data_IF_414006395325
#
_entry.id   IF_414006395325
#
_cell.length_a   1.000
_cell.length_b   1.000
_cell.length_c   1.000
_cell.angle_alpha   90.00
_cell.angle_beta   90.00
_cell.angle_gamma   90.00
#
_symmetry.space_group_name_H-M   'P 1'
#
loop_
_entity.id
_entity.type
_entity.pdbx_description
1 polymer ?
#
# COMPACT_ATOMS: atom_id res chain seq x y z
N UNK A 1 20.75 -8.34 -18.43
CA UNK A 1 21.19 -7.25 -17.43
C UNK A 1 20.77 -7.86 -16.39
N UNK A 2 21.57 -8.19 -15.14
CA UNK A 2 21.76 -8.96 -14.25
C UNK A 2 21.53 -8.19 -13.17
N UNK A 3 20.49 -7.30 -13.14
CA UNK A 3 19.56 -6.48 -12.20
C UNK A 3 18.11 -6.84 -11.39
N UNK A 4 18.24 -6.55 -10.38
CA UNK A 4 16.76 -6.62 -9.62
C UNK A 4 16.00 -5.20 -9.88
N UNK A 5 15.30 -5.74 -10.65
CA UNK A 5 13.80 -5.13 -10.78
C UNK A 5 12.75 -5.09 -10.01
N UNK A 6 12.07 -3.74 -9.39
CA UNK A 6 11.09 -3.74 -8.63
C UNK A 6 10.01 -3.34 -9.08
N UNK A 7 8.46 -4.04 -9.27
CA UNK A 7 7.70 -3.54 -9.86
C UNK A 7 6.26 -3.26 -9.31
N UNK A 8 5.56 -2.28 -8.52
CA UNK A 8 4.73 -2.26 -7.33
C UNK A 8 5.32 -3.14 -6.40
N UNK A 9 4.50 -4.34 -6.16
CA UNK A 9 5.25 -5.19 -4.90
C UNK A 9 5.89 -6.27 -4.97
N UNK A 10 6.39 -6.78 -6.35
CA UNK A 10 6.87 -7.77 -6.68
C UNK A 10 8.53 -6.98 -7.04
N UNK A 11 9.16 -7.88 -6.88
CA UNK A 11 10.92 -8.01 -7.02
C UNK A 11 11.02 -9.38 -8.34
N UNK A 12 11.84 -9.15 -8.49
CA UNK A 12 12.58 -10.11 -9.76
C UNK A 12 14.08 -9.70 -9.62
N UNK A 13 14.72 -10.92 -9.32
CA UNK A 13 16.20 -11.27 -9.27
C UNK A 13 16.22 -12.06 -10.93
N UNK A 14 16.56 -11.26 -12.18
CA UNK A 14 17.02 -11.49 -13.33
C UNK A 14 18.44 -12.66 -13.07
N UNK A 15 19.48 -12.35 -12.36
CA UNK A 15 20.68 -12.87 -12.04
C UNK A 15 20.78 -14.44 -11.02
N UNK A 16 19.60 -14.15 -10.45
CA UNK A 16 19.25 -15.86 -9.15
C UNK A 16 17.85 -16.17 -9.86
N UNK A 17 17.18 -15.66 -11.11
CA UNK A 17 15.72 -16.05 -11.28
C UNK A 17 14.77 -16.38 -10.67
N UNK A 18 14.79 -15.43 -9.76
CA UNK A 18 13.52 -15.27 -8.99
C UNK A 18 12.84 -14.33 -8.70
N UNK A 19 11.78 -14.49 -7.96
CA UNK A 19 10.59 -13.13 -8.01
C UNK A 19 9.87 -13.45 -6.64
N UNK A 20 9.92 -12.35 -6.05
CA UNK A 20 8.98 -12.36 -4.29
C UNK A 20 8.02 -11.35 -4.31
N UNK A 21 7.06 -11.07 -3.42
CA UNK A 21 6.18 -10.29 -3.28
C UNK A 21 6.28 -9.84 -1.41
N UNK A 22 6.80 -9.15 -1.29
CA UNK A 22 7.30 -8.45 0.09
C UNK A 22 8.22 -9.44 0.80
N UNK A 23 8.85 -9.53 0.02
CA UNK A 23 9.81 -10.70 0.62
C UNK A 23 9.36 -12.21 0.46
N UNK A 24 8.67 -12.52 0.18
CA UNK A 24 8.13 -13.89 -0.23
C UNK A 24 8.24 -14.17 -1.65
N UNK A 25 9.05 -15.19 -1.56
CA UNK A 25 9.31 -15.89 -2.90
C UNK A 25 8.15 -16.81 -3.86
N UNK A 26 8.06 -16.23 -4.61
CA UNK A 26 7.04 -17.08 -5.77
C UNK A 26 7.16 -18.33 -6.17
N UNK A 27 6.83 -19.30 -6.32
CA UNK A 27 6.89 -20.31 -7.28
C UNK A 27 6.59 -20.41 -8.90
N UNK A 28 7.76 -20.41 -9.59
CA UNK A 28 7.57 -20.48 -10.73
C UNK A 28 8.17 -20.94 -11.58
N UNK A 29 7.38 -21.46 -13.03
CA UNK A 29 8.27 -22.32 -13.82
C UNK A 29 9.46 -21.29 -14.50
N UNK A 30 10.44 -22.21 -15.27
CA UNK A 30 11.32 -21.54 -16.29
C UNK A 30 10.41 -20.00 -17.15
N UNK A 31 9.46 -20.80 -17.36
CA UNK A 31 9.08 -20.17 -18.79
C UNK A 31 7.50 -19.26 -18.39
N UNK A 32 7.57 -19.27 -17.09
CA UNK A 32 6.56 -17.90 -16.28
C UNK A 32 7.41 -17.02 -16.04
N UNK A 33 8.37 -17.37 -15.53
CA UNK A 33 9.60 -16.28 -15.08
C UNK A 33 10.09 -14.90 -16.50
N UNK A 34 10.59 -15.85 -17.46
CA UNK A 34 11.02 -14.97 -18.80
C UNK A 34 9.97 -14.31 -18.99
N UNK A 35 8.68 -14.78 -19.11
CA UNK A 35 7.01 -14.40 -19.61
C UNK A 35 6.97 -13.26 -18.75
N UNK A 36 7.29 -13.40 -17.33
CA UNK A 36 7.38 -12.12 -16.19
C UNK A 36 7.78 -11.14 -16.63
N UNK A 37 9.43 -11.44 -16.69
CA UNK A 37 10.66 -10.54 -16.88
C UNK A 37 10.77 -10.18 -18.32
N UNK A 38 10.04 -10.20 -19.46
CA UNK A 38 9.50 -9.85 -20.54
C UNK A 38 8.45 -8.61 -20.31
N UNK A 39 7.53 -8.75 -19.58
CA UNK A 39 6.21 -7.77 -19.43
C UNK A 39 6.52 -6.86 -18.79
N UNK A 40 7.31 -7.31 -17.94
CA UNK A 40 7.74 -6.23 -16.53
C UNK A 40 8.76 -5.27 -16.98
N UNK A 41 10.22 -5.38 -18.06
CA UNK A 41 10.96 -4.66 -19.32
C UNK A 41 10.16 -3.39 -19.98
N UNK A 42 9.32 -4.14 -20.45
CA UNK A 42 7.66 -3.60 -21.29
C UNK A 42 7.04 -2.91 -20.21
N UNK A 43 7.08 -2.49 -19.22
CA UNK A 43 5.91 -2.46 -18.19
C UNK A 43 5.02 -1.23 -18.69
N UNK A 44 4.00 -0.74 -19.08
CA UNK A 44 3.06 0.04 -19.34
C UNK A 44 2.94 0.37 -21.00
N UNK A 45 3.78 -1.56 -21.59
CA UNK A 45 3.80 -1.08 -23.61
C UNK A 45 2.90 -2.25 -23.52
N UNK A 46 1.92 -1.86 -24.33
CA UNK A 46 1.51 -2.97 -25.32
C UNK A 46 2.41 -3.88 -26.23
N UNK A 47 2.23 -5.65 -25.46
CA UNK A 47 2.99 -6.56 -26.35
C UNK A 47 2.38 -7.28 -27.02
N UNK A 48 2.32 -7.41 -28.39
CA UNK A 48 1.82 -8.60 -29.05
C UNK A 48 2.41 -10.07 -28.83
N UNK A 49 1.50 -11.05 -29.30
CA UNK A 49 1.72 -12.69 -28.62
C UNK A 49 3.13 -12.65 -29.45
N UNK A 50 3.38 -12.09 -30.31
CA UNK A 50 4.61 -12.87 -31.30
C UNK A 50 5.83 -11.91 -30.50
N UNK A 51 5.93 -10.77 -30.34
CA UNK A 51 7.00 -10.01 -29.48
C UNK A 51 6.83 -10.55 -28.02
N UNK A 52 6.18 -11.07 -27.73
CA UNK A 52 6.28 -12.18 -26.17
C UNK A 52 7.19 -12.88 -26.50
N UNK A 53 6.51 -13.73 -27.66
CA UNK A 53 6.74 -15.28 -27.70
C UNK A 53 8.43 -14.89 -28.29
N UNK A 54 8.78 -14.35 -28.94
CA UNK A 54 10.21 -14.06 -29.44
C UNK A 54 10.87 -13.76 -28.46
N UNK A 55 10.50 -12.98 -27.29
CA UNK A 55 11.21 -12.24 -25.76
C UNK A 55 11.48 -13.23 -24.78
N UNK A 56 10.55 -13.85 -24.84
CA UNK A 56 10.37 -15.58 -23.79
C UNK A 56 10.93 -16.55 -23.41
N UNK A 57 10.26 -16.87 -25.32
CA UNK A 57 10.82 -18.68 -25.33
C UNK A 57 12.29 -18.61 -26.32
N UNK A 58 12.67 -19.32 -26.34
CA UNK A 58 14.56 -19.32 -27.69
C UNK A 58 13.52 -19.10 -28.87
N UNK A 59 14.88 -18.71 -29.36
CA UNK A 59 14.78 -18.96 -31.12
C UNK A 59 14.70 -20.03 -31.93
N UNK A 60 14.75 -20.97 -31.16
CA UNK A 60 14.65 -22.49 -31.57
C UNK A 60 12.76 -23.18 -31.11
N UNK A 61 12.11 -22.46 -30.68
CA UNK A 61 11.42 -22.91 -30.48
C UNK A 61 9.97 -22.25 -31.53
N UNK A 62 10.09 -23.62 -31.95
CA UNK A 62 8.69 -24.03 -33.18
C UNK A 62 7.03 -23.78 -31.82
N UNK A 63 6.56 -23.43 -31.99
CA UNK A 63 5.13 -22.92 -31.64
C UNK A 63 4.56 -21.83 -32.02
N UNK A 64 3.29 -22.14 -31.55
CA UNK A 64 1.96 -20.93 -31.75
C UNK A 64 2.01 -19.95 -31.61
N UNK A 65 1.88 -18.58 -31.34
CA UNK A 65 1.78 -17.30 -30.41
C UNK A 65 0.52 -17.69 -29.49
N UNK A 66 -0.17 -18.59 -29.60
CA UNK A 66 -1.43 -18.83 -28.71
C UNK A 66 -0.48 -19.42 -27.22
N UNK A 67 0.60 -20.34 -27.17
CA UNK A 67 0.99 -20.47 -25.94
C UNK A 67 1.38 -19.32 -25.14
N UNK A 68 1.36 -18.51 -25.38
CA UNK A 68 2.01 -16.99 -24.41
C UNK A 68 0.52 -17.33 -23.69
N UNK A 69 -0.79 -17.34 -24.24
CA UNK A 69 -2.01 -16.99 -23.34
C UNK A 69 -1.93 -18.09 -22.43
N UNK A 70 -1.50 -19.42 -22.65
CA UNK A 70 -1.77 -20.33 -21.50
C UNK A 70 -0.76 -19.81 -21.12
N UNK A 71 0.77 -19.42 -20.70
CA UNK A 71 1.20 -18.98 -19.81
C UNK A 71 1.17 -17.63 -18.88
N UNK A 72 0.49 -16.97 -19.91
CA UNK A 72 0.20 -15.56 -18.78
C UNK A 72 -1.21 -16.25 -17.71
N UNK A 73 -2.33 -17.22 -18.15
CA UNK A 73 -3.02 -17.61 -17.29
C UNK A 73 -2.68 -18.42 -16.19
N UNK A 74 -1.32 -19.29 -16.43
CA UNK A 74 -0.78 -19.62 -15.08
C UNK A 74 -0.13 -18.57 -14.54
N UNK A 75 0.61 -17.11 -15.17
CA UNK A 75 1.45 -16.63 -13.92
C UNK A 75 0.57 -15.45 -13.69
N UNK A 76 -1.10 -15.12 -14.06
CA UNK A 76 -1.67 -14.23 -13.21
C UNK A 76 -2.18 -14.44 -11.63
N UNK A 77 -2.72 -15.55 -11.26
CA UNK A 77 -2.76 -15.72 -10.06
C UNK A 77 -1.79 -15.74 -9.04
N UNK A 78 -0.41 -16.00 -9.76
CA UNK A 78 0.72 -15.66 -9.41
C UNK A 78 1.65 -14.58 -8.78
N UNK A 79 0.45 -13.45 -9.48
CA UNK A 79 0.98 -12.08 -9.04
C UNK A 79 -0.32 -11.43 -8.70
N UNK A 80 -1.45 -12.19 -7.92
CA UNK A 80 -2.17 -11.71 -7.35
C UNK A 80 -1.43 -11.14 -5.59
N UNK A 81 -1.60 -10.18 -5.56
CA UNK A 81 -1.35 -9.05 -4.28
C UNK A 81 0.17 -8.33 -4.46
N UNK A 82 0.51 -8.83 -5.86
CA UNK A 82 1.80 -7.98 -6.36
C UNK A 82 1.42 -6.70 -6.47
N UNK A 83 0.31 -6.34 -6.87
CA UNK A 83 0.00 -4.60 -7.24
C UNK A 83 0.28 -4.13 -8.47
N UNK A 84 0.73 -5.31 -9.50
CA UNK A 84 0.48 -5.24 -10.83
C UNK A 84 -0.41 -6.30 -11.63
N UNK A 85 -0.71 -6.06 -12.81
CA UNK A 85 -2.04 -6.11 -13.82
C UNK A 85 -1.58 -6.83 -14.70
N UNK A 86 -1.31 -8.57 -15.45
CA UNK A 86 -1.49 -8.55 -16.79
C UNK A 86 -2.60 -8.46 -17.75
N UNK A 87 -3.06 -7.17 -18.23
CA UNK A 87 -4.26 -7.05 -18.98
C UNK A 87 -3.99 -7.63 -20.04
N UNK A 88 -5.17 -8.39 -20.68
CA UNK A 88 -5.66 -8.35 -22.05
C UNK A 88 -6.15 -7.21 -23.16
N UNK A 89 -5.49 -7.05 -24.04
CA UNK A 89 -5.91 -6.36 -25.12
C UNK A 89 -6.32 -7.03 -26.17
N UNK A 90 -7.61 -7.08 -26.05
CA UNK A 90 -8.32 -8.08 -27.22
C UNK A 90 -7.55 -8.26 -28.49
N UNK A 91 -7.49 -8.58 -29.55
CA UNK A 91 -7.01 -8.69 -30.80
C UNK A 91 -5.32 -8.18 -30.79
N UNK A 92 -4.95 -7.52 -29.67
CA UNK A 92 -3.71 -7.21 -29.75
C UNK A 92 -2.47 -7.80 -29.08
N UNK A 93 -2.27 -8.13 -27.89
CA UNK A 93 -1.66 -9.21 -26.79
C UNK A 93 -2.07 -8.59 -25.58
N UNK A 94 -0.99 -8.03 -24.84
CA UNK A 94 -0.93 -7.94 -23.63
C UNK A 94 -0.57 -7.01 -22.79
N UNK A 95 -0.71 -5.99 -21.71
CA UNK A 95 0.14 -4.88 -20.61
C UNK A 95 0.56 -5.69 -19.31
N UNK A 96 1.50 -4.84 -18.87
CA UNK A 96 1.60 -5.06 -17.69
C UNK A 96 1.27 -3.53 -16.91
N UNK A 97 0.17 -3.85 -16.05
CA UNK A 97 -0.19 -2.43 -16.04
C UNK A 97 0.21 -2.31 -14.08
N UNK A 98 0.99 -1.12 -13.52
CA UNK A 98 0.66 -1.27 -12.43
C UNK A 98 -0.39 -0.68 -11.89
N UNK A 99 -1.04 -1.41 -11.08
CA UNK A 99 -2.04 -1.04 -10.17
C UNK A 99 -1.45 0.47 -9.29
N UNK A 100 -1.77 1.08 -9.51
CA UNK A 100 -1.20 2.50 -8.43
C UNK A 100 -1.97 1.78 -6.86
N UNK A 101 -1.44 1.56 -5.66
CA UNK A 101 -1.50 0.47 -4.95
C UNK A 101 -2.72 0.55 -4.10
N UNK A 102 -3.41 -0.40 -4.32
CA UNK A 102 -4.33 -1.03 -4.34
C UNK A 102 -4.80 -1.37 -3.10
N UNK A 103 -3.96 -0.98 -2.12
CA UNK A 103 -4.11 -1.36 -0.57
C UNK A 103 -5.38 -0.31 -0.44
N UNK A 104 -6.62 -0.83 0.49
CA UNK A 104 -6.85 0.13 1.15
C UNK A 104 -6.67 1.29 1.76
N UNK A 105 -6.24 2.38 1.46
CA UNK A 105 -5.75 3.47 2.00
C UNK A 105 -6.51 4.54 3.02
N UNK A 106 -6.33 4.47 3.89
CA UNK A 106 -6.87 5.51 5.57
C UNK A 106 -5.72 7.04 5.85
N UNK A 107 -7.19 7.71 6.02
CA UNK A 107 -6.75 8.45 6.45
C UNK A 107 -7.05 9.02 7.73
N UNK A 108 -5.99 9.47 8.65
CA UNK A 108 -6.43 9.90 9.74
C UNK A 108 -5.96 11.29 10.53
N UNK A 109 -7.24 11.52 10.88
CA UNK A 109 -6.95 13.49 10.68
C UNK A 109 -7.54 13.38 12.04
N UNK A 110 -6.47 14.88 12.77
CA UNK A 110 -6.97 15.71 14.18
C UNK A 110 -6.49 16.38 13.71
N UNK A 111 -6.65 17.88 15.10
CA UNK A 111 -6.29 19.27 14.74
C UNK A 111 -4.75 19.22 14.79
N UNK A 112 -4.12 18.61 15.54
CA UNK A 112 -2.29 19.27 14.94
C UNK A 112 -1.56 18.17 14.49
N UNK A 113 -2.17 17.16 14.19
CA UNK A 113 -1.55 15.82 13.46
C UNK A 113 -0.09 15.63 14.01
N UNK A 114 -0.28 15.98 15.58
CA UNK A 114 1.32 15.89 16.51
C UNK A 114 1.01 14.61 17.20
N UNK A 115 -0.36 13.97 17.31
CA UNK A 115 -0.71 13.32 18.65
C UNK A 115 -1.25 12.07 18.14
N UNK A 116 -2.71 12.19 17.90
CA UNK A 116 -3.46 11.45 18.49
C UNK A 116 -3.91 10.37 16.19
N UNK A 117 -4.09 11.18 15.66
CA UNK A 117 -3.59 11.29 13.89
C UNK A 117 -2.52 10.02 13.75
N UNK A 118 -1.09 10.56 14.37
CA UNK A 118 0.12 10.07 14.26
C UNK A 118 -0.36 8.40 14.85
N UNK A 119 -0.20 8.66 16.32
CA UNK A 119 -0.26 7.28 16.73
C UNK A 119 -1.51 6.11 16.04
N UNK A 120 -2.57 6.60 15.76
CA UNK A 120 -3.65 5.82 14.64
C UNK A 120 -3.27 5.32 13.29
N UNK A 121 -2.38 6.49 12.45
CA UNK A 121 -1.93 5.69 11.18
C UNK A 121 -0.77 4.97 11.64
N UNK A 122 0.22 5.27 12.66
CA UNK A 122 1.28 4.57 12.78
C UNK A 122 0.48 2.93 13.41
N UNK A 123 0.17 2.51 14.52
CA UNK A 123 -0.86 1.41 14.71
C UNK A 123 -1.65 0.80 13.91
N UNK A 124 -2.07 1.59 12.68
CA UNK A 124 -2.95 0.91 11.38
C UNK A 124 -2.04 0.20 11.06
N UNK A 125 -1.10 0.92 10.03
CA UNK A 125 -0.01 0.45 9.62
C UNK A 125 0.77 -0.85 9.80
N UNK A 126 1.15 -0.97 11.25
CA UNK A 126 1.62 -1.98 12.22
C UNK A 126 0.76 -3.56 11.94
N UNK A 127 -0.34 -3.04 12.23
CA UNK A 127 -1.77 -3.65 12.30
C UNK A 127 -2.44 -4.84 10.69
N UNK A 128 -1.99 -3.84 9.87
CA UNK A 128 -2.40 -3.95 8.49
C UNK A 128 -1.31 -4.71 7.85
N UNK A 129 0.04 -4.81 8.98
CA UNK A 129 0.57 -5.96 7.85
C UNK A 129 1.01 -5.91 6.47
N UNK A 130 1.22 -4.53 5.96
CA UNK A 130 1.04 -4.31 4.37
C UNK A 130 -0.14 -5.05 3.50
N UNK A 131 -1.27 -5.07 4.11
CA UNK A 131 -2.52 -5.07 3.38
C UNK A 131 -3.13 -4.10 2.92
N UNK A 132 -2.83 -3.46 3.69
CA UNK A 132 -3.35 -1.81 4.01
C UNK A 132 -2.66 -0.68 4.35
N UNK A 133 -2.43 0.58 3.79
CA UNK A 133 -2.14 1.52 4.59
C UNK A 133 -2.23 2.72 4.88
N UNK A 134 -2.22 3.53 6.06
CA UNK A 134 -2.33 5.06 6.04
C UNK A 134 -1.09 6.10 6.57
N UNK A 135 -2.06 7.16 6.38
CA UNK A 135 -1.63 8.44 6.74
C UNK A 135 -2.11 8.84 7.36
N UNK A 136 -1.62 10.14 7.73
CA UNK A 136 -1.91 10.92 8.91
C UNK A 136 -2.30 12.37 8.29
N UNK A 137 -3.01 13.41 8.68
CA UNK A 137 -2.90 14.94 8.66
C UNK A 137 -3.23 15.73 9.68
N UNK A 138 -3.78 17.05 9.50
CA UNK A 138 -4.61 17.88 10.65
C UNK A 138 -4.82 19.17 9.78
N UNK A 139 -6.03 19.45 10.56
CA UNK A 139 -6.30 20.84 10.21
C UNK A 139 -5.32 22.20 10.72
N UNK A 140 -5.13 22.09 11.71
CA UNK A 140 -4.08 23.45 12.26
C UNK A 140 -2.56 22.08 12.73
N UNK A 141 -1.63 21.90 11.75
CA UNK A 141 -0.61 20.90 12.39
C UNK A 141 0.49 21.71 12.84
N UNK A 142 1.17 21.15 14.16
CA UNK A 142 1.75 21.52 14.94
C UNK A 142 3.17 21.37 14.02
N UNK A 143 4.33 21.48 14.82
CA UNK A 143 5.61 21.90 14.24
C UNK A 143 6.57 20.06 14.04
N UNK A 144 5.91 19.76 14.79
CA UNK A 144 6.38 18.08 15.53
C UNK A 144 5.64 17.24 16.38
N UNK A 145 5.89 16.05 16.37
CA UNK A 145 5.07 15.13 16.93
C UNK A 145 4.99 15.63 18.44
N UNK A 146 4.48 15.24 19.58
CA UNK A 146 4.70 15.68 20.53
C UNK A 146 5.60 14.91 21.18
N UNK A 147 6.55 14.94 22.16
CA UNK A 147 7.75 13.95 22.68
C UNK A 147 6.95 13.61 23.88
N UNK A 148 5.73 13.35 24.72
CA UNK A 148 5.29 11.93 25.02
C UNK A 148 4.28 11.06 24.45
N UNK A 149 4.16 11.37 23.00
CA UNK A 149 3.49 10.82 22.38
C UNK A 149 4.65 9.78 21.39
N UNK A 150 5.58 10.30 21.56
CA UNK A 150 6.92 9.55 21.06
C UNK A 150 7.08 8.72 21.86
N UNK A 151 7.35 9.35 22.98
CA UNK A 151 7.66 8.00 24.25
C UNK A 151 6.45 6.67 24.71
N UNK A 152 5.79 7.40 24.37
CA UNK A 152 4.50 6.13 24.78
C UNK A 152 4.51 4.75 23.41
N UNK A 153 4.64 5.84 22.17
CA UNK A 153 4.66 5.03 21.06
C UNK A 153 6.04 3.92 20.87
N UNK A 154 7.02 3.95 21.72
CA UNK A 154 7.99 3.56 21.40
C UNK A 154 7.98 2.30 22.83
N UNK A 155 7.03 2.20 23.51
CA UNK A 155 6.79 1.27 24.79
C UNK A 155 6.03 -0.04 23.82
N UNK A 156 5.27 0.72 22.46
CA UNK A 156 4.80 -0.61 21.32
C UNK A 156 5.67 -1.02 20.61
N UNK A 157 7.80 -0.65 20.47
CA UNK A 157 8.15 -0.49 19.44
C UNK A 157 7.68 0.40 18.43
N UNK A 158 7.36 1.38 18.33
CA UNK A 158 6.92 2.35 17.10
C UNK A 158 7.96 3.70 17.30
N UNK A 159 8.19 4.08 16.46
CA UNK A 159 8.95 5.60 16.48
C UNK A 159 8.95 6.80 15.55
N UNK A 160 8.32 7.31 16.36
CA UNK A 160 7.19 8.10 15.55
C UNK A 160 8.73 10.08 15.24
N UNK A 161 9.97 9.94 16.10
CA UNK A 161 10.54 10.74 15.75
C UNK A 161 10.53 11.58 14.42
N UNK A 162 10.73 10.55 13.54
CA UNK A 162 10.85 11.02 11.86
C UNK A 162 9.47 11.22 11.42
N UNK A 163 8.28 11.09 12.14
CA UNK A 163 7.20 11.81 11.60
C UNK A 163 6.98 13.27 11.82
N UNK A 164 6.41 13.78 10.66
CA UNK A 164 6.04 15.37 10.45
C UNK A 164 4.64 15.53 10.27
N UNK A 165 4.08 16.73 11.18
CA UNK A 165 3.04 16.64 10.94
C UNK A 165 2.56 17.62 9.79
N UNK A 166 1.51 17.23 9.10
CA UNK A 166 1.41 18.10 7.65
C UNK A 166 0.11 18.84 7.79
N UNK A 167 -0.28 19.62 7.05
CA UNK A 167 -1.66 20.28 6.91
C UNK A 167 -3.18 19.47 5.57
N UNK A 168 -4.10 19.38 6.44
CA UNK A 168 -4.72 18.59 5.64
C UNK A 168 -5.50 19.48 4.45
N UNK A 169 -5.25 18.82 3.37
CA UNK A 169 -5.75 19.28 2.08
C UNK A 169 -6.71 18.34 0.85
N UNK A 170 -7.52 19.08 0.55
CA UNK A 170 -8.58 18.35 -0.64
C UNK A 170 -7.97 17.27 -1.05
N UNK A 171 -6.45 17.34 -1.86
CA UNK A 171 -5.60 16.10 -2.70
C UNK A 171 -5.28 14.96 -1.68
N UNK A 172 -4.95 15.64 -0.53
CA UNK A 172 -4.84 14.17 0.94
C UNK A 172 -6.00 13.25 1.11
N UNK A 173 -7.07 13.52 0.96
CA UNK A 173 -7.93 12.59 0.75
C UNK A 173 -8.41 12.29 -0.39
N UNK A 174 -7.95 12.10 -1.43
CA UNK A 174 -8.18 11.24 -2.94
C UNK A 174 -7.56 10.31 -2.51
N UNK A 175 -8.42 9.27 -3.02
CA UNK A 175 -8.04 7.76 -3.17
C UNK A 175 -8.21 6.92 -2.19
N UNK A 176 -8.30 7.70 -0.69
CA UNK A 176 -8.69 7.24 0.50
C UNK A 176 -9.72 6.00 0.65
N UNK A 177 -10.14 5.06 0.85
CA UNK A 177 -11.43 4.14 1.08
C UNK A 177 -11.84 4.84 2.44
N UNK A 178 -11.37 5.21 3.60
CA UNK A 178 -11.85 5.98 4.25
C UNK A 178 -10.92 6.75 5.00
N UNK A 179 -12.00 8.19 5.73
CA UNK A 179 -11.26 8.83 6.35
C UNK A 179 -11.89 9.14 7.83
N UNK A 180 -10.74 9.65 8.65
CA UNK A 180 -10.88 8.56 10.23
C UNK A 180 -10.96 9.90 11.23
N UNK A 181 -11.86 10.83 11.37
CA UNK A 181 -11.94 12.34 12.12
C UNK A 181 -11.46 12.00 13.72
N UNK A 182 -10.67 12.93 14.22
CA UNK A 182 -10.27 12.61 16.02
C UNK A 182 -10.72 14.12 16.72
N UNK A 183 -11.76 14.25 17.05
CA UNK A 183 -11.73 15.70 17.35
C UNK A 183 -11.48 17.13 16.49
N UNK A 184 -11.87 16.52 15.10
CA UNK A 184 -11.46 17.89 14.22
C UNK A 184 -12.95 18.24 13.02
N UNK A 185 -13.97 17.23 13.19
CA UNK A 185 -15.28 17.82 12.38
C UNK A 185 -15.65 18.81 12.59
N UNK A 186 -16.08 19.38 13.60
CA UNK A 186 -16.53 20.89 13.97
C UNK A 186 -15.69 22.01 13.14
N UNK A 187 -15.10 21.95 12.86
CA UNK A 187 -13.63 22.76 12.12
C UNK A 187 -14.00 22.67 10.27
N UNK A 188 -12.31 23.55 10.31
CA UNK A 188 -12.30 23.17 8.72
C UNK A 188 -11.58 22.48 7.87
N UNK A 189 -12.60 21.35 8.74
CA UNK A 189 -12.64 19.78 7.96
C UNK A 189 -13.44 20.06 6.34
N UNK A 190 -12.25 20.44 5.27
CA UNK A 190 -12.61 20.03 3.94
C UNK A 190 -14.15 18.72 3.57
N UNK A 191 -15.01 19.27 2.31
CA UNK A 191 -15.70 18.46 1.88
C UNK A 191 -14.73 17.38 0.84
N UNK A 192 -15.19 15.53 1.20
CA UNK A 192 -14.55 15.04 0.67
C UNK A 192 -15.25 13.84 -0.21
N UNK A 193 -14.89 13.12 -1.09
CA UNK A 193 -15.41 12.24 -1.51
C UNK A 193 -16.02 10.94 -0.63
N UNK A 194 -14.57 10.57 0.06
CA UNK A 194 -14.32 9.45 0.62
C UNK A 194 -15.77 9.53 2.14
N UNK A 195 -15.66 8.15 2.44
CA UNK A 195 -16.88 7.96 3.45
C UNK A 195 -16.05 8.58 5.12
N UNK A 196 -16.69 9.45 5.78
CA UNK A 196 -16.16 10.01 6.81
C UNK A 196 -16.41 9.31 8.18
N UNK A 197 -15.67 8.63 9.22
CA UNK A 197 -15.94 8.08 10.20
C UNK A 197 -16.11 8.89 11.52
N UNK A 198 -16.53 9.41 12.08
CA UNK A 198 -15.48 10.82 13.55
C UNK A 198 -15.29 9.87 14.82
N UNK A 199 -14.16 9.85 15.32
CA UNK A 199 -14.11 8.92 16.54
C UNK A 199 -14.18 10.07 17.73
N UNK A 200 -14.39 10.97 17.55
CA UNK A 200 -14.78 12.11 18.81
C UNK A 200 -13.74 12.63 18.85
N UNK A 201 -13.29 13.20 20.06
CA UNK A 201 -12.42 13.83 21.14
C UNK A 201 -12.11 12.75 22.14
N UNK A 202 -10.82 12.24 21.59
CA UNK A 202 -10.15 10.73 22.63
C UNK A 202 -9.19 11.54 23.99
N UNK A 203 -10.04 12.48 24.56
CA UNK A 203 -9.63 13.30 25.37
C UNK A 203 -9.46 12.92 26.88
N UNK A 204 -8.46 12.20 27.38
CA UNK A 204 -8.86 11.60 28.88
C UNK A 204 -8.20 13.00 29.88
N UNK A 205 -8.62 14.12 29.89
CA UNK A 205 -8.60 15.06 30.69
C UNK A 205 -7.20 15.84 30.87
N UNK A 206 -6.14 15.57 30.62
CA UNK A 206 -5.04 15.31 31.09
C UNK A 206 -3.75 15.49 29.82
N UNK A 207 -2.10 15.78 30.74
CA UNK A 207 -1.11 15.82 29.91
C UNK A 207 -0.48 14.80 30.25
N UNK A 208 -0.74 14.20 30.56
CA UNK A 208 0.60 13.06 31.44
C UNK A 208 0.84 12.16 30.70
N UNK A 209 1.68 11.56 30.63
CA UNK A 209 2.12 10.19 30.04
C UNK A 209 1.19 9.26 30.10
N UNK A 210 0.47 8.91 31.17
CA UNK A 210 -0.59 8.00 31.92
C UNK A 210 -1.87 8.46 30.75
N UNK A 211 -2.18 9.34 30.27
CA UNK A 211 -3.06 9.78 29.83
C UNK A 211 -2.87 9.36 28.22
N UNK A 212 -2.06 10.19 27.95
CA UNK A 212 -1.08 9.65 26.55
C UNK A 212 -1.12 7.91 25.76
N UNK A 213 -1.08 7.29 27.26
CA UNK A 213 -1.27 5.66 27.19
C UNK A 213 -2.96 5.53 27.33
N UNK A 214 -3.28 6.07 27.79
CA UNK A 214 -5.22 5.26 27.95
C UNK A 214 -5.40 6.10 26.20
N UNK A 215 -5.23 6.87 25.57
CA UNK A 215 -5.39 7.47 24.36
C UNK A 215 -4.83 6.38 23.38
N UNK A 216 -3.39 6.20 23.34
CA UNK A 216 -3.36 5.07 22.36
C UNK A 216 -3.69 3.76 22.48
N UNK A 217 -4.42 3.18 23.41
CA UNK A 217 -4.70 1.51 23.85
C UNK A 217 -5.99 2.13 23.48
N UNK A 218 -6.82 3.09 23.55
CA UNK A 218 -8.16 3.24 23.10
C UNK A 218 -8.16 3.23 21.40
N UNK A 219 -7.32 3.85 20.81
CA UNK A 219 -6.96 4.35 19.83
C UNK A 219 -6.40 2.93 19.08
N UNK A 220 -6.02 1.99 19.81
CA UNK A 220 -5.44 0.72 19.13
C UNK A 220 -6.60 -0.30 18.89
N UNK A 221 -7.82 -0.41 19.99
CA UNK A 221 -8.94 -1.26 20.09
C UNK A 221 -9.88 -0.56 18.52
N UNK A 222 -9.82 0.38 18.14
CA UNK A 222 -10.52 1.16 16.85
C UNK A 222 -10.15 0.78 15.84
N UNK A 223 -8.80 1.00 15.85
CA UNK A 223 -7.83 0.54 14.91
C UNK A 223 -7.76 -0.92 14.59
N UNK A 224 -8.04 -1.91 15.69
CA UNK A 224 -8.02 -2.80 14.97
C UNK A 224 -8.93 -3.50 14.90
N UNK A 225 -10.42 -3.34 15.39
CA UNK A 225 -11.53 -2.88 14.62
C UNK A 225 -11.75 -2.65 13.01
N UNK A 226 -11.14 -1.38 13.12
CA UNK A 226 -11.08 -0.81 11.74
C UNK A 226 -10.18 -2.18 10.31
N UNK A 227 -9.01 -1.86 10.83
CA UNK A 227 -8.33 -3.18 9.85
C UNK A 227 -9.35 -4.75 10.02
N UNK A 228 -10.37 -5.12 11.06
CA UNK A 228 -10.81 -6.46 10.01
C UNK A 228 -12.19 -5.64 9.40
N UNK A 229 -12.41 -4.50 9.82
CA UNK A 229 -14.17 -3.99 8.73
C UNK A 229 -13.26 -4.13 7.01
N UNK A 230 -12.40 -3.46 7.41
CA UNK A 230 -11.50 -3.58 5.61
C UNK A 230 -11.32 -4.74 4.44
N UNK A 231 -11.77 -5.84 5.11
CA UNK A 231 -11.81 -7.22 4.05
C UNK A 231 -10.29 -7.74 3.51
N UNK A 232 -9.33 -7.15 4.67
CA UNK A 232 -7.92 -7.05 3.90
C UNK A 232 -7.45 -8.38 4.64
#
# INVERSE_FOLDING_TARGET
MDGVIEVGRLRIDAGARRADIDGHEIQMTPREFDLLRVLVENEGKVMSRDRILAGAWSPRFVGEPKTVDVHVAWLRPKLEGSGIRVTTLRGVGYRLDVLGDSRPRVLFVCVDNGGRSQMAAALFNRHAGGRAWADSAGTRPATRVQPKVVEVMREVGVDLRAAKPRLLTVGLTDGAARVITMGCADGDFPVVSAPVEDWGPLDAGGQSLETVRLIRDAIDGRVRLLVSSLAI
#
